data_IF_917632443240
#
_entry.id   IF_917632443240
#
_cell.length_a   1.000
_cell.length_b   1.000
_cell.length_c   1.000
_cell.angle_alpha   90.00
_cell.angle_beta   90.00
_cell.angle_gamma   90.00
#
_symmetry.space_group_name_H-M   'P 1'
#
loop_
_entity.id
_entity.type
_entity.pdbx_description
1 polymer ?
#
# COMPACT_ATOMS: atom_id res chain seq x y z
N UNK A 1 -20.57 17.22 2.10
CA UNK A 1 -19.47 16.47 2.88
C UNK A 1 -18.50 17.79 3.02
N UNK A 2 -17.70 17.64 4.23
CA UNK A 2 -16.98 18.73 4.87
C UNK A 2 -15.36 18.61 4.36
N UNK A 3 -15.07 20.23 4.03
CA UNK A 3 -14.06 20.19 2.64
C UNK A 3 -12.67 19.68 2.99
N UNK A 4 -12.46 19.21 4.62
CA UNK A 4 -11.18 18.69 4.90
C UNK A 4 -11.35 17.43 4.76
N UNK A 5 -12.24 16.56 4.60
CA UNK A 5 -12.46 15.55 4.34
C UNK A 5 -12.18 14.83 2.54
N UNK A 6 -12.50 15.86 2.11
CA UNK A 6 -12.26 15.65 0.41
C UNK A 6 -10.56 16.07 0.21
N UNK A 7 -10.03 16.75 0.93
CA UNK A 7 -8.56 17.39 0.66
C UNK A 7 -8.05 16.05 1.75
N UNK A 8 -8.59 15.30 2.77
CA UNK A 8 -7.60 14.40 2.79
C UNK A 8 -7.36 13.37 1.91
N UNK A 9 -8.68 12.84 1.39
CA UNK A 9 -9.27 11.82 0.48
C UNK A 9 -8.13 11.65 -0.86
N UNK A 10 -8.29 12.93 -1.36
CA UNK A 10 -7.13 13.29 -2.09
C UNK A 10 -5.69 13.15 -2.35
N UNK A 11 -5.35 13.23 -0.98
CA UNK A 11 -3.73 13.11 -0.70
C UNK A 11 -3.52 11.78 -0.31
N UNK A 12 -4.28 11.04 0.52
CA UNK A 12 -4.16 9.44 0.50
C UNK A 12 -3.98 9.14 -0.91
N UNK A 13 -4.85 9.29 -2.23
CA UNK A 13 -4.59 8.87 -3.43
C UNK A 13 -3.51 9.30 -3.95
N UNK A 14 -3.11 10.51 -3.89
CA UNK A 14 -1.50 10.85 -4.37
C UNK A 14 -0.33 9.73 -3.70
N UNK A 15 -0.46 9.32 -2.20
CA UNK A 15 -0.19 8.99 -1.41
C UNK A 15 0.34 7.31 -2.23
N UNK A 16 -0.81 6.92 -1.94
CA UNK A 16 -1.04 5.54 -2.80
C UNK A 16 -0.89 5.10 -3.94
N UNK A 17 -0.51 6.33 -5.03
CA UNK A 17 -0.18 6.08 -6.03
C UNK A 17 1.65 6.51 -5.99
N UNK A 18 1.93 6.67 -5.25
CA UNK A 18 3.42 7.02 -4.82
C UNK A 18 3.97 5.58 -4.48
N UNK A 19 3.15 4.78 -3.39
CA UNK A 19 3.99 3.78 -2.75
C UNK A 19 3.69 2.49 -4.09
N UNK A 20 2.66 2.84 -4.73
CA UNK A 20 2.27 1.64 -5.65
C UNK A 20 3.01 2.01 -7.07
N UNK A 21 3.35 3.06 -7.60
CA UNK A 21 4.85 3.35 -8.55
C UNK A 21 6.16 2.24 -7.83
N UNK A 22 6.18 2.45 -6.97
CA UNK A 22 7.66 1.44 -6.81
C UNK A 22 7.42 0.27 -6.61
N UNK A 23 5.79 0.06 -6.11
CA UNK A 23 5.44 -1.64 -5.65
C UNK A 23 5.86 -2.77 -6.28
N UNK A 24 4.81 -2.15 -7.23
CA UNK A 24 4.07 -2.85 -8.67
C UNK A 24 4.97 -2.18 -10.04
N UNK A 25 6.37 -1.83 -10.38
CA UNK A 25 7.52 -1.54 -11.16
C UNK A 25 6.46 -0.59 -12.40
N UNK A 26 5.31 0.28 -12.08
CA UNK A 26 4.81 0.62 -12.86
C UNK A 26 5.90 1.74 -13.93
N UNK A 27 7.11 1.29 -13.60
CA UNK A 27 8.05 2.27 -14.18
C UNK A 27 8.69 1.54 -15.55
N UNK A 28 8.48 0.16 -15.49
CA UNK A 28 8.89 -1.40 -16.50
C UNK A 28 7.57 -1.97 -17.13
N UNK A 29 7.14 -1.63 -18.64
CA UNK A 29 5.86 -2.24 -19.05
C UNK A 29 6.37 -3.20 -20.05
N UNK A 30 6.03 -4.33 -20.17
CA UNK A 30 6.33 -5.73 -20.97
C UNK A 30 5.95 -5.45 -22.58
N UNK A 31 4.86 -4.56 -22.43
CA UNK A 31 3.87 -4.39 -23.88
C UNK A 31 4.34 -3.37 -24.58
N UNK A 32 4.28 -3.36 -25.77
CA UNK A 32 4.81 -2.02 -26.49
C UNK A 32 3.84 -1.12 -27.00
N UNK A 33 2.75 -1.54 -27.14
CA UNK A 33 0.88 -1.47 -27.53
C UNK A 33 0.52 -0.63 -26.36
N UNK A 34 -0.04 0.68 -26.64
CA UNK A 34 -0.54 1.45 -25.80
C UNK A 34 -1.81 0.89 -25.12
N UNK A 35 -2.39 0.24 -25.92
CA UNK A 35 -3.76 -0.77 -24.83
C UNK A 35 -3.42 -1.58 -24.43
N UNK A 36 -2.59 -2.43 -24.66
CA UNK A 36 -2.03 -3.58 -23.85
C UNK A 36 -1.25 -2.85 -23.05
N UNK A 37 -0.43 -1.66 -22.48
CA UNK A 37 -0.09 -1.19 -21.43
C UNK A 37 -0.95 -0.58 -20.72
N UNK A 38 -2.62 0.11 -20.91
CA UNK A 38 -3.22 0.27 -20.05
C UNK A 38 -4.00 -0.77 -19.33
N UNK A 39 -3.75 -1.84 -20.20
CA UNK A 39 -4.64 -3.34 -19.53
C UNK A 39 -2.92 -3.88 -18.77
N UNK A 40 -1.91 -3.84 -18.72
CA UNK A 40 -1.27 -4.10 -17.86
C UNK A 40 -1.05 -3.03 -16.20
N UNK A 41 -1.30 -1.72 -16.51
CA UNK A 41 -1.32 -1.07 -15.66
C UNK A 41 -2.99 -1.61 -14.55
N UNK A 42 -3.93 -1.76 -15.20
CA UNK A 42 -5.20 -2.51 -14.75
C UNK A 42 -5.03 -3.80 -13.99
N UNK A 43 -4.56 -4.66 -14.58
CA UNK A 43 -4.14 -5.74 -13.85
C UNK A 43 -2.95 -5.58 -12.62
N UNK A 44 -2.28 -4.91 -12.51
CA UNK A 44 -1.42 -4.21 -11.10
C UNK A 44 -1.78 -3.74 -10.36
N UNK A 45 -3.13 -2.72 -10.53
CA UNK A 45 -3.92 -2.17 -9.78
C UNK A 45 -4.71 -2.84 -9.07
N UNK A 46 -5.18 -4.08 -9.69
CA UNK A 46 -6.37 -5.20 -9.34
C UNK A 46 -5.64 -6.00 -8.21
N UNK A 47 -4.61 -6.33 -8.55
CA UNK A 47 -3.72 -7.01 -8.12
C UNK A 47 -3.00 -6.82 -7.04
N UNK A 48 -2.16 -5.18 -6.72
CA UNK A 48 -2.02 -4.90 -5.41
C UNK A 48 -3.61 -4.84 -4.36
N UNK A 49 -4.82 -4.30 -5.04
CA UNK A 49 -5.91 -3.89 -4.14
C UNK A 49 -6.87 -5.03 -3.65
N UNK A 50 -6.22 -6.70 -4.32
CA UNK A 50 -6.42 -7.41 -4.06
C UNK A 50 -6.00 -8.24 -2.37
N UNK A 51 -4.51 -7.57 -2.63
CA UNK A 51 -3.24 -8.25 -2.18
C UNK A 51 -3.33 -7.46 -0.54
N UNK A 52 -3.63 -6.03 -0.87
CA UNK A 52 -3.79 -4.98 0.09
C UNK A 52 -5.16 -5.33 1.32
N UNK A 53 -6.19 -5.70 -0.01
CA UNK A 53 -7.40 -6.22 1.25
C UNK A 53 -7.00 -7.72 2.18
N UNK A 54 -6.54 -8.71 1.09
CA UNK A 54 -5.98 -9.87 2.36
C UNK A 54 -5.29 -9.48 2.98
N UNK A 55 -4.16 -8.50 3.05
CA UNK A 55 -3.09 -8.34 4.40
C UNK A 55 -4.08 -7.52 5.52
N UNK A 56 -4.79 -6.47 5.46
CA UNK A 56 -5.98 -5.79 6.37
C UNK A 56 -6.69 -6.81 7.08
N UNK A 57 -6.78 -7.96 6.03
CA UNK A 57 -7.65 -8.99 7.07
C UNK A 57 -6.93 -9.85 8.11
N UNK A 58 -5.52 -9.96 7.85
CA UNK A 58 -4.91 -10.81 8.91
C UNK A 58 -4.34 -10.22 10.19
N UNK A 59 -4.68 -10.39 11.02
CA UNK A 59 -4.57 -10.15 12.10
C UNK A 59 -2.76 -10.58 12.59
N UNK A 60 -2.31 -9.83 12.35
CA UNK A 60 -0.76 -10.07 12.52
C UNK A 60 -1.16 -10.15 14.62
N UNK A 61 -0.60 -10.92 14.84
CA UNK A 61 -0.67 -11.69 16.26
C UNK A 61 0.98 -10.26 16.79
N UNK A 62 0.68 -9.01 17.38
CA UNK A 62 1.97 -8.51 17.84
C UNK A 62 2.46 -9.54 18.66
N UNK A 63 3.60 -10.28 18.43
CA UNK A 63 4.56 -10.62 19.52
C UNK A 63 4.66 -9.65 20.58
N UNK A 64 4.20 -9.94 21.95
CA UNK A 64 4.53 -8.92 23.46
C UNK A 64 6.32 -9.21 23.38
N UNK A 65 6.46 -7.98 22.91
CA UNK A 65 7.58 -7.79 23.02
C UNK A 65 8.23 -7.63 24.79
N UNK A 66 8.66 -8.49 25.11
CA UNK A 66 8.73 -8.99 26.40
C UNK A 66 9.06 -7.62 27.13
N UNK A 67 8.19 -7.36 28.15
CA UNK A 67 8.83 -6.55 29.35
C UNK A 67 9.90 -6.05 30.02
N UNK A 68 10.56 -7.37 30.08
CA UNK A 68 11.57 -7.49 30.64
C UNK A 68 12.52 -6.67 30.27
N UNK A 69 12.73 -6.11 29.09
CA UNK A 69 14.04 -5.60 27.91
C UNK A 69 13.61 -4.41 28.66
N UNK A 70 12.27 -3.68 28.65
CA UNK A 70 12.28 -2.47 29.06
C UNK A 70 12.98 -2.20 30.72
N UNK A 71 12.29 -3.23 31.52
CA UNK A 71 13.03 -3.21 33.05
C UNK A 71 14.27 -3.01 33.05
N UNK A 72 14.73 -3.87 32.93
CA UNK A 72 16.54 -4.02 32.76
C UNK A 72 17.09 -2.86 31.93
N UNK A 73 16.72 -1.74 31.40
CA UNK A 73 17.01 -0.80 30.61
C UNK A 73 16.80 0.65 31.73
N UNK A 74 16.49 0.33 32.86
CA UNK A 74 16.02 0.81 33.67
C UNK A 74 16.30 1.23 34.85
N UNK A 75 17.36 0.67 35.31
CA UNK A 75 18.27 0.30 35.77
C UNK A 75 19.58 1.02 35.91
#
# INVERSE_FOLDING_TARGET
MNSQKIYKMRREIETTFGELKYAIGLNTFHARKRELIKQEIYARLILHNFCERIIKKIEIQKKKENTIIKSILQD
#
